data_IF_142271345928
#
_entry.id   IF_142271345928
#
_cell.length_a   1.000
_cell.length_b   1.000
_cell.length_c   1.000
_cell.angle_alpha   90.00
_cell.angle_beta   90.00
_cell.angle_gamma   90.00
#
_symmetry.space_group_name_H-M   'P 1'
#
loop_
_entity.id
_entity.type
_entity.pdbx_description
1 polymer ?
#
# COMPACT_ATOMS: atom_id res chain seq x y z
N UNK A 1 12.63 16.17 5.37
CA UNK A 1 11.72 14.94 5.60
C UNK A 1 10.55 15.11 4.51
N UNK A 2 9.45 15.48 4.72
CA UNK A 2 8.51 16.38 3.73
C UNK A 2 9.07 16.58 2.36
N UNK A 3 10.01 17.30 2.19
CA UNK A 3 9.65 17.53 0.82
C UNK A 3 9.83 15.85 -0.09
N UNK A 4 10.88 15.28 0.38
CA UNK A 4 11.47 14.28 -0.20
C UNK A 4 10.35 12.90 -0.31
N UNK A 5 9.37 12.92 1.01
CA UNK A 5 8.35 12.01 0.84
C UNK A 5 7.50 12.55 -0.54
N UNK A 6 7.25 13.92 -0.43
CA UNK A 6 6.16 14.34 -1.58
C UNK A 6 6.96 14.24 -2.99
N UNK A 7 8.49 13.98 -2.88
CA UNK A 7 8.91 13.67 -4.49
C UNK A 7 8.84 12.49 -4.83
N UNK A 8 9.24 11.20 -3.42
CA UNK A 8 9.19 10.05 -3.82
C UNK A 8 7.43 10.01 -4.18
N UNK A 9 6.19 10.34 -3.36
CA UNK A 9 5.24 9.95 -3.67
C UNK A 9 4.63 10.64 -5.32
N UNK A 10 5.22 11.73 -5.38
CA UNK A 10 4.71 11.99 -6.81
C UNK A 10 5.40 11.40 -7.88
N UNK A 11 6.76 10.41 -7.48
CA UNK A 11 7.55 9.83 -8.48
C UNK A 11 7.01 8.52 -9.16
N UNK A 12 5.69 8.31 -7.99
CA UNK A 12 4.89 6.56 -7.88
C UNK A 12 3.86 6.57 -8.63
N UNK A 13 3.06 8.42 -8.42
CA UNK A 13 1.73 8.29 -8.36
C UNK A 13 1.11 7.80 -9.80
N UNK A 14 1.99 7.77 -10.62
CA UNK A 14 0.89 6.90 -12.13
C UNK A 14 0.95 5.41 -11.74
N UNK A 15 1.86 4.71 -10.98
CA UNK A 15 1.59 3.40 -11.03
C UNK A 15 0.75 3.13 -9.42
N UNK A 16 0.57 3.82 -8.87
CA UNK A 16 0.12 3.09 -8.00
C UNK A 16 -1.38 4.03 -7.05
N UNK A 17 -1.68 5.09 -8.02
CA UNK A 17 -2.81 5.82 -7.72
C UNK A 17 -2.79 7.20 -6.87
N UNK A 18 -0.80 7.10 -6.37
CA UNK A 18 -0.90 7.89 -5.24
C UNK A 18 -1.11 7.32 -3.90
N UNK A 19 -0.74 6.29 -3.62
CA UNK A 19 -0.85 5.12 -2.45
C UNK A 19 -0.07 4.71 -2.37
N UNK A 20 0.76 4.42 -0.98
CA UNK A 20 1.88 3.56 -0.60
C UNK A 20 1.88 3.45 0.56
N UNK A 21 2.61 2.32 0.87
CA UNK A 21 2.90 1.66 2.59
C UNK A 21 4.04 2.68 3.23
N UNK A 22 3.90 2.72 4.40
CA UNK A 22 4.82 4.14 5.41
C UNK A 22 6.11 3.07 5.60
N UNK A 23 6.10 1.60 4.73
CA UNK A 23 7.14 0.80 4.85
C UNK A 23 7.92 0.85 3.61
N UNK A 24 7.42 1.19 2.42
CA UNK A 24 7.62 1.35 1.29
C UNK A 24 7.81 2.64 0.90
N UNK A 25 7.32 3.63 1.60
CA UNK A 25 8.13 4.74 1.15
C UNK A 25 8.87 5.21 2.09
N UNK A 26 9.32 5.03 3.55
CA UNK A 26 10.88 4.68 4.36
C UNK A 26 12.07 3.89 3.32
N UNK A 27 11.89 2.77 2.48
CA UNK A 27 12.35 2.35 1.88
C UNK A 27 13.02 3.20 0.40
N UNK A 28 11.86 3.76 0.06
CA UNK A 28 12.50 4.46 -1.34
C UNK A 28 13.36 5.77 -0.44
N UNK A 29 12.79 6.45 0.50
CA UNK A 29 13.77 7.75 0.82
C UNK A 29 14.89 6.82 1.44
N UNK A 30 14.81 6.10 2.21
CA UNK A 30 16.49 5.07 2.56
C UNK A 30 17.36 5.07 1.45
N UNK A 31 17.14 4.56 0.12
CA UNK A 31 17.24 4.24 -0.89
C UNK A 31 18.15 5.54 -1.98
N UNK A 32 17.20 6.55 -1.61
CA UNK A 32 17.21 7.80 -2.85
C UNK A 32 18.45 9.02 -1.60
N UNK A 33 18.83 8.11 -0.48
CA UNK A 33 19.79 9.31 0.33
C UNK A 33 21.12 8.37 0.35
N UNK A 34 21.03 7.35 0.12
CA UNK A 34 22.20 6.03 0.18
C UNK A 34 23.76 6.87 -0.14
N UNK A 35 24.00 7.74 -0.80
CA UNK A 35 24.70 8.47 -1.44
C UNK A 35 25.32 9.70 -0.56
N UNK A 36 24.48 10.29 0.12
CA UNK A 36 24.20 11.35 0.69
C UNK A 36 24.16 11.45 2.21
N UNK A 37 23.47 10.64 2.73
CA UNK A 37 23.55 10.95 4.30
C UNK A 37 22.72 9.35 4.66
N UNK A 38 23.80 8.82 6.08
CA UNK A 38 23.45 8.18 6.84
C UNK A 38 22.19 7.59 7.48
N UNK A 39 21.48 8.85 7.81
CA UNK A 39 20.45 9.24 9.22
C UNK A 39 19.40 7.94 9.16
N UNK A 40 19.08 7.22 10.16
CA UNK A 40 18.15 6.28 10.10
C UNK A 40 16.79 7.19 9.77
N UNK A 41 15.85 6.86 9.23
CA UNK A 41 14.53 7.56 8.94
C UNK A 41 13.74 6.36 9.90
N UNK A 42 12.87 6.79 11.16
CA UNK A 42 11.86 5.63 11.26
C UNK A 42 10.52 6.29 10.96
N UNK A 43 9.95 5.05 11.33
CA UNK A 43 8.37 5.55 10.76
C UNK A 43 7.70 6.31 11.17
N UNK A 44 7.85 6.80 12.63
CA UNK A 44 7.41 7.60 13.37
C UNK A 44 7.90 9.35 12.83
N UNK A 45 9.39 9.32 11.95
CA UNK A 45 9.74 10.33 11.47
C UNK A 45 8.87 10.89 10.27
N UNK A 46 8.48 9.46 9.79
CA UNK A 46 7.67 9.45 8.40
C UNK A 46 5.95 10.04 8.89
N UNK A 47 5.60 9.37 9.58
CA UNK A 47 4.34 9.57 10.16
C UNK A 47 4.03 10.80 10.43
N UNK A 48 4.53 11.56 11.53
CA UNK A 48 4.78 13.43 11.84
C UNK A 48 5.30 14.00 10.48
N UNK A 49 5.65 13.98 9.94
CA UNK A 49 6.04 14.22 8.38
C UNK A 49 4.72 14.34 7.39
N UNK A 50 3.91 12.89 7.09
CA UNK A 50 2.91 13.37 6.54
C UNK A 50 1.96 14.07 7.21
N UNK A 51 1.82 14.09 8.65
CA UNK A 51 0.58 15.02 9.86
C UNK A 51 1.31 16.22 9.26
N UNK A 52 2.51 17.16 9.50
CA UNK A 52 2.96 18.22 8.74
C UNK A 52 2.57 18.30 7.16
N UNK A 53 2.24 17.89 6.56
CA UNK A 53 2.19 18.13 4.86
C UNK A 53 0.49 18.64 4.69
N UNK A 54 -0.60 18.16 6.09
CA UNK A 54 -1.38 18.37 6.24
C UNK A 54 -1.93 20.36 5.91
N UNK A 55 -1.13 20.66 6.80
CA UNK A 55 -1.00 22.29 6.67
C UNK A 55 -0.86 23.01 4.97
N UNK A 56 -0.92 21.97 4.00
CA UNK A 56 -0.63 22.59 2.61
C UNK A 56 -2.43 22.49 1.94
N UNK A 57 -2.98 21.73 3.06
CA UNK A 57 -4.74 20.72 2.67
C UNK A 57 -4.64 19.24 2.20
N UNK A 58 -5.51 19.08 1.55
CA UNK A 58 -5.80 17.88 2.00
C UNK A 58 -5.24 16.50 0.72
N UNK A 59 -3.90 17.02 0.28
CA UNK A 59 -3.30 16.44 -0.45
C UNK A 59 -2.53 15.26 -0.19
N UNK A 60 -2.57 15.07 1.84
CA UNK A 60 -1.67 13.79 1.94
C UNK A 60 -2.50 13.39 3.05
N UNK A 61 -2.91 12.21 3.39
CA UNK A 61 -4.07 11.66 4.46
C UNK A 61 -2.90 10.13 4.90
N UNK A 62 -3.56 9.26 5.60
CA UNK A 62 -2.73 8.66 6.27
C UNK A 62 -3.86 7.56 6.76
N UNK A 63 -3.72 6.50 5.81
CA UNK A 63 -5.41 5.54 6.09
C UNK A 63 -4.86 4.21 6.40
N UNK A 64 -5.39 3.82 7.62
CA UNK A 64 -5.52 3.09 8.38
C UNK A 64 -5.26 1.47 8.34
N UNK A 65 -4.51 0.58 8.42
CA UNK A 65 -4.67 -1.25 7.74
C UNK A 65 -5.02 -1.69 8.74
N UNK A 66 -5.60 -2.88 8.93
CA UNK A 66 -6.04 -3.48 10.12
C UNK A 66 -4.89 -3.90 10.64
N UNK A 67 -4.09 -4.41 10.33
CA UNK A 67 -2.63 -4.60 11.27
C UNK A 67 -1.95 -3.56 11.69
N UNK A 68 -2.66 -2.80 12.03
CA UNK A 68 -1.78 -1.22 12.69
C UNK A 68 -0.44 -0.76 11.99
N UNK A 69 -0.58 -0.95 10.53
CA UNK A 69 0.15 -0.12 9.28
C UNK A 69 -0.74 0.92 8.70
N UNK A 70 0.43 1.20 8.14
CA UNK A 70 -0.31 2.67 7.52
C UNK A 70 -0.47 2.32 5.92
N UNK A 71 -1.51 3.44 5.07
CA UNK A 71 -0.95 4.16 3.51
C UNK A 71 -0.68 5.23 3.96
N UNK A 72 0.17 5.80 2.82
CA UNK A 72 0.07 7.71 2.51
C UNK A 72 -0.57 7.49 1.37
N UNK A 73 -1.58 8.32 1.15
CA UNK A 73 -2.26 9.12 0.17
C UNK A 73 -1.42 10.49 0.19
N UNK A 74 -1.19 10.37 -1.02
CA UNK A 74 -1.06 11.76 -2.02
C UNK A 74 -0.80 12.46 -3.00
N UNK A 75 -2.28 12.14 -3.04
CA UNK A 75 -2.99 12.23 -4.43
C UNK A 75 -4.25 13.17 -3.91
N UNK A 76 -4.73 14.17 -4.40
CA UNK A 76 -6.12 15.14 -4.27
C UNK A 76 -7.24 14.19 -4.28
N UNK A 77 -8.00 13.87 -3.79
CA UNK A 77 -9.20 12.49 -4.15
C UNK A 77 -9.81 11.92 -2.53
N UNK A 78 -10.93 12.04 -2.41
CA UNK A 78 -11.67 11.48 -1.39
C UNK A 78 -11.56 10.03 -1.02
N UNK A 79 -10.93 9.30 -0.78
CA UNK A 79 -11.01 7.98 -0.08
C UNK A 79 -12.15 8.42 0.70
N UNK A 80 -13.19 7.00 0.41
CA UNK A 80 -14.31 6.81 1.42
C UNK A 80 -14.02 6.21 2.31
N UNK A 81 -14.92 5.76 3.11
CA UNK A 81 -14.46 4.94 4.60
C UNK A 81 -14.58 3.41 3.66
N UNK A 82 -15.36 3.17 2.78
CA UNK A 82 -15.39 1.98 1.82
C UNK A 82 -14.53 2.03 1.03
N UNK A 83 -13.73 2.85 0.54
CA UNK A 83 -12.53 2.26 -0.11
C UNK A 83 -11.30 2.09 0.85
N UNK A 84 -11.40 2.82 1.88
CA UNK A 84 -10.54 2.18 3.37
C UNK A 84 -11.02 0.77 3.67
N UNK A 85 -12.13 0.35 3.78
CA UNK A 85 -12.38 -0.50 3.96
C UNK A 85 -12.04 -1.95 3.08
N UNK A 86 -11.93 -1.51 2.00
CA UNK A 86 -11.61 -2.76 0.92
C UNK A 86 -10.14 -2.40 0.79
N UNK A 87 -9.63 -1.77 1.01
CA UNK A 87 -7.88 -1.51 0.99
C UNK A 87 -7.37 -2.37 1.97
N UNK A 88 -8.23 -2.68 3.65
CA UNK A 88 -7.62 -3.28 4.53
C UNK A 88 -7.83 -4.60 4.28
N UNK A 89 -9.24 -5.02 3.47
CA UNK A 89 -9.41 -6.41 3.20
C UNK A 89 -8.10 -6.58 2.31
N UNK A 90 -7.89 -5.91 1.19
CA UNK A 90 -6.81 -6.51 0.29
C UNK A 90 -5.31 -6.10 0.96
N UNK A 91 -4.99 -6.25 2.64
CA UNK A 91 -3.80 -6.19 2.97
C UNK A 91 -2.86 -7.15 3.27
N UNK A 92 -3.84 -8.41 3.18
CA UNK A 92 -3.49 -10.08 3.01
C UNK A 92 -2.84 -10.74 1.64
N UNK A 93 -3.81 -10.16 0.85
CA UNK A 93 -3.58 -10.94 -0.76
C UNK A 93 -2.46 -10.05 -1.64
N UNK A 94 -3.29 -8.19 -1.17
CA UNK A 94 -2.63 -7.54 -2.36
C UNK A 94 -3.86 -7.39 -3.39
N UNK A 95 -4.73 -8.03 -3.33
CA UNK A 95 -6.06 -7.93 -4.13
C UNK A 95 -7.20 -8.25 -3.75
N UNK A 96 -8.29 -8.22 -3.90
CA UNK A 96 -9.88 -8.32 -3.55
C UNK A 96 -10.28 -8.85 -4.90
N UNK A 97 -11.66 -9.44 -4.46
CA UNK A 97 -12.37 -9.74 -5.41
C UNK A 97 -14.03 -9.49 -5.56
N UNK A 98 -14.79 -9.65 -6.23
CA UNK A 98 -16.41 -8.96 -5.73
C UNK A 98 -16.64 -9.76 -4.49
N UNK A 99 -16.66 -10.91 -4.79
CA UNK A 99 -17.10 -12.08 -4.08
C UNK A 99 -16.44 -12.32 -2.65
N UNK A 100 -15.25 -11.51 -2.53
CA UNK A 100 -14.51 -11.45 -0.79
C UNK A 100 -15.00 -10.34 -0.36
N UNK A 101 -14.77 -9.09 -0.94
CA UNK A 101 -15.91 -8.38 -0.75
C UNK A 101 -17.17 -7.94 0.26
N UNK A 102 -17.85 -9.08 -0.42
CA UNK A 102 -19.44 -9.01 -0.26
C UNK A 102 -19.45 -10.30 0.49
N UNK A 103 -18.76 -11.36 0.79
CA UNK A 103 -18.49 -12.45 2.30
C UNK A 103 -18.17 -11.25 2.85
N UNK A 104 -16.72 -10.98 3.06
CA UNK A 104 -15.97 -10.33 4.39
C UNK A 104 -16.83 -9.16 4.74
N UNK A 105 -17.44 -8.03 4.21
CA UNK A 105 -17.98 -7.01 4.41
C UNK A 105 -19.67 -7.37 4.76
N UNK A 106 -20.55 -8.11 4.35
CA UNK A 106 -21.92 -8.51 4.14
C UNK A 106 -22.11 -7.26 3.25
N UNK A 107 -21.96 -7.00 2.25
CA UNK A 107 -22.14 -5.92 1.52
C UNK A 107 -22.88 -6.40 -0.04
N UNK A 108 -24.08 -5.82 -0.29
CA UNK A 108 -25.01 -5.64 -1.59
C UNK A 108 -23.31 -5.55 -2.97
N UNK A 109 -24.02 -6.34 -4.05
CA UNK A 109 -23.22 -6.07 -5.26
C UNK A 109 -22.85 -4.86 -5.63
N UNK A 110 -23.87 -4.14 -5.46
CA UNK A 110 -23.81 -2.61 -6.46
C UNK A 110 -23.16 -1.65 -5.03
N UNK A 111 -22.63 -1.98 -4.09
CA UNK A 111 -21.91 -0.88 -3.23
C UNK A 111 -20.18 -1.60 -3.33
N UNK A 112 -20.44 -3.28 -4.00
CA UNK A 112 -19.05 -3.41 -3.86
C UNK A 112 -18.48 -3.13 -5.23
N UNK A 113 -19.77 -3.05 -6.18
CA UNK A 113 -19.31 -2.38 -8.07
C UNK A 113 -18.50 -0.88 -7.61
N UNK A 114 -19.73 -0.23 -7.15
CA UNK A 114 -19.07 1.59 -6.81
C UNK A 114 -17.72 1.66 -6.46
N UNK A 115 -17.29 0.92 -5.17
CA UNK A 115 -15.99 1.06 -4.84
C UNK A 115 -15.15 0.17 -5.58
N UNK A 116 -15.08 -1.09 -6.19
CA UNK A 116 -14.26 -1.05 -7.24
C UNK A 116 -13.95 -0.48 -8.23
N UNK A 117 -15.09 0.09 -8.87
CA UNK A 117 -14.57 0.78 -9.98
C UNK A 117 -14.26 2.44 -9.56
N UNK A 118 -14.72 3.18 -8.45
CA UNK A 118 -14.08 4.12 -7.82
C UNK A 118 -12.18 3.63 -7.57
N UNK A 119 -12.17 2.43 -7.29
CA UNK A 119 -10.50 2.36 -6.66
C UNK A 119 -9.50 2.30 -8.12
N UNK A 120 -10.00 1.46 -9.55
CA UNK A 120 -9.87 1.37 -10.74
C UNK A 120 -9.59 2.68 -11.42
N UNK A 121 -10.94 3.78 -11.00
CA UNK A 121 -10.73 5.43 -11.63
C UNK A 121 -9.44 5.72 -10.83
N UNK A 122 -9.64 5.93 -9.77
CA UNK A 122 -8.34 6.50 -9.23
C UNK A 122 -6.92 5.98 -9.23
N UNK A 123 -6.65 4.83 -10.27
CA UNK A 123 -5.70 4.08 -10.69
C UNK A 123 -4.55 3.34 -9.17
N UNK A 124 -5.77 3.13 -8.39
CA UNK A 124 -5.63 2.57 -6.65
C UNK A 124 -5.11 1.06 -7.30
N UNK A 125 -6.50 0.55 -8.00
CA UNK A 125 -7.01 -1.01 -8.30
C UNK A 125 -6.29 -1.06 -9.89
N UNK A 126 -5.50 -2.45 -9.86
CA UNK A 126 -5.72 -2.70 -11.71
C UNK A 126 -6.61 -4.68 -11.40
N UNK A 127 -7.04 -4.17 -12.50
CA UNK A 127 -8.17 -5.51 -13.02
C UNK A 127 -7.05 -6.63 -13.31
N UNK A 128 -6.94 -7.70 -13.26
CA UNK A 128 -6.60 -8.50 -13.53
C UNK A 128 -7.84 -10.11 -13.67
N UNK A 129 -8.48 -10.24 -14.99
CA UNK A 129 -9.37 -10.97 -15.59
C UNK A 129 -8.42 -12.64 -16.41
N UNK A 130 -7.36 -12.91 -16.14
CA UNK A 130 -6.52 -14.30 -16.52
C UNK A 130 -7.01 -14.94 -16.07
N UNK A 131 -7.07 -14.95 -14.19
CA UNK A 131 -7.42 -15.97 -13.62
C UNK A 131 -9.12 -16.44 -13.53
N UNK A 132 -8.61 -18.04 -13.68
CA UNK A 132 -9.80 -18.91 -14.51
C UNK A 132 -11.11 -18.60 -13.69
N UNK A 133 -11.10 -18.43 -12.21
CA UNK A 133 -12.16 -18.46 -11.63
C UNK A 133 -13.07 -16.94 -10.76
N UNK A 134 -12.20 -16.07 -10.76
CA UNK A 134 -12.77 -14.61 -10.58
C UNK A 134 -12.28 -13.57 -11.06
N UNK A 135 -12.41 -12.96 -11.34
CA UNK A 135 -11.81 -11.16 -11.91
C UNK A 135 -10.93 -10.45 -10.39
N UNK A 136 -9.95 -10.61 -10.50
CA UNK A 136 -9.07 -9.81 -9.17
C UNK A 136 -9.05 -8.82 -9.32
N UNK A 137 -8.61 -7.53 -8.89
CA UNK A 137 -8.32 -6.34 -8.34
C UNK A 137 -6.96 -6.14 -7.31
N UNK A 138 -6.13 -6.19 -7.74
CA UNK A 138 -4.90 -5.53 -7.30
C UNK A 138 -4.27 -4.23 -7.34
N UNK A 139 -3.90 -4.50 -5.77
CA UNK A 139 -3.39 -3.15 -5.00
C UNK A 139 -2.08 -2.93 -4.88
N UNK A 140 -1.36 -2.74 -5.86
CA UNK A 140 0.06 -2.54 -6.15
C UNK A 140 0.71 -1.96 -5.11
N UNK A 141 0.36 -1.05 -4.52
CA UNK A 141 0.91 -0.55 -2.88
C UNK A 141 0.83 -1.60 -2.05
N UNK A 142 0.35 -2.71 -1.89
CA UNK A 142 0.40 -3.61 -1.27
C UNK A 142 1.66 -5.18 -1.75
N UNK A 143 1.78 -4.66 -3.05
CA UNK A 143 2.43 -6.12 -3.37
C UNK A 143 3.77 -6.40 -2.74
N UNK A 144 4.67 -5.13 -2.61
CA UNK A 144 5.86 -4.86 -2.79
C UNK A 144 6.49 -5.50 -1.42
N UNK A 145 5.11 -5.52 -0.11
CA UNK A 145 5.18 -6.03 1.06
C UNK A 145 5.55 -7.30 0.88
N UNK A 146 4.82 -8.29 0.25
CA UNK A 146 4.74 -9.74 0.20
C UNK A 146 6.25 -10.60 -0.24
N UNK A 147 6.99 -9.66 -0.86
CA UNK A 147 7.99 -10.04 -1.51
C UNK A 147 9.27 -10.11 -0.60
N UNK A 148 9.16 -8.77 0.58
CA UNK A 148 10.20 -8.91 1.58
C UNK A 148 10.10 -9.73 2.73
N UNK A 149 8.69 -10.26 2.67
CA UNK A 149 8.25 -11.76 3.87
C UNK A 149 8.64 -12.71 3.74
N UNK A 150 8.51 -13.47 2.22
CA UNK A 150 8.90 -14.95 1.46
C UNK A 150 10.40 -14.25 1.45
N UNK A 151 11.20 -13.72 0.90
CA UNK A 151 12.53 -13.58 1.45
C UNK A 151 13.34 -13.47 2.99
N UNK A 152 12.78 -13.11 3.93
CA UNK A 152 12.84 -13.88 5.03
C UNK A 152 12.62 -14.55 5.58
N UNK A 153 12.09 -15.60 5.00
CA UNK A 153 11.13 -16.86 5.11
C UNK A 153 12.34 -17.94 4.60
N UNK A 154 13.21 -17.80 3.22
CA UNK A 154 14.55 -18.89 2.85
C UNK A 154 15.09 -18.59 3.35
N UNK A 155 15.59 -17.12 4.19
CA UNK A 155 17.10 -17.04 4.76
C UNK A 155 17.01 -18.09 6.05
N UNK A 156 15.75 -18.24 6.64
CA UNK A 156 16.39 -19.13 8.05
C UNK A 156 16.24 -20.72 7.57
N UNK A 157 15.33 -21.15 5.98
CA UNK A 157 15.38 -22.44 6.18
C UNK A 157 16.52 -22.87 5.06
N UNK A 158 17.14 -21.99 4.88
CA UNK A 158 18.75 -22.06 3.79
C UNK A 158 20.42 -22.11 5.36
N UNK A 159 20.13 -21.62 5.77
CA UNK A 159 20.67 -21.57 7.41
C UNK A 159 20.62 -22.78 7.93
N UNK A 160 19.37 -23.41 8.55
CA UNK A 160 19.30 -24.78 8.89
C UNK A 160 20.13 -25.61 8.22
N UNK A 161 20.00 -25.54 6.65
CA UNK A 161 20.86 -26.79 5.70
C UNK A 161 21.87 -26.68 5.62
N UNK A 162 22.72 -25.80 5.56
CA UNK A 162 24.08 -25.87 5.69
C UNK A 162 24.46 -26.04 7.36
N UNK A 163 23.85 -26.15 8.34
CA UNK A 163 24.52 -26.38 9.96
C UNK A 163 24.85 -28.01 9.83
N UNK A 164 23.89 -28.90 8.99
CA UNK A 164 23.89 -30.03 8.59
C UNK A 164 24.46 -31.06 7.83
N UNK A 165 25.85 -30.37 7.30
CA UNK A 165 26.57 -30.64 6.45
C UNK A 165 28.09 -30.29 7.06
#
# INVERSE_FOLDING_TARGET
LAVQIVEVCMSTSHINGGVMTVEELRNRLLRSRARTRRDAITTDDILRAVDKLKVLGNGFELIALGSGRFLVQSVPGELSMDDSRVLQLAEDAAYVTKELIMDRLRWDERRADVVLEHLMKEGIAWIDSQSADTIQYWIPSLFLQQHSHSSSSTSVSDSIASTLY
#
